data_IF_949487957651
#
_entry.id   IF_949487957651
#
_cell.length_a   1.000
_cell.length_b   1.000
_cell.length_c   1.000
_cell.angle_alpha   90.00
_cell.angle_beta   90.00
_cell.angle_gamma   90.00
#
_symmetry.space_group_name_H-M   'P 1'
#
loop_
_entity.id
_entity.type
_entity.pdbx_description
1 polymer ?
#
# COMPACT_ATOMS: atom_id res chain seq x y z
N UNK A 1 8.83 -30.05 33.80
CA UNK A 1 9.61 -29.12 32.73
C UNK A 1 8.59 -27.91 32.01
N UNK A 2 9.38 -26.75 32.67
CA UNK A 2 8.54 -25.48 32.32
C UNK A 2 9.03 -25.24 30.94
N UNK A 3 8.54 -25.04 29.87
CA UNK A 3 8.48 -24.69 28.43
C UNK A 3 8.05 -23.07 28.23
N UNK A 4 8.15 -22.21 29.65
CA UNK A 4 7.81 -20.69 29.96
C UNK A 4 8.84 -19.96 28.84
N UNK A 5 9.79 -19.85 27.87
CA UNK A 5 10.12 -19.06 27.00
C UNK A 5 9.57 -17.91 26.64
N UNK A 6 9.20 -16.67 27.89
CA UNK A 6 8.27 -15.53 27.40
C UNK A 6 8.97 -15.07 26.62
N UNK A 7 8.75 -14.80 25.20
CA UNK A 7 9.41 -14.00 24.02
C UNK A 7 9.72 -13.04 24.50
N UNK A 8 10.75 -12.10 24.27
CA UNK A 8 11.02 -10.84 24.83
C UNK A 8 9.78 -9.79 24.16
N UNK A 9 9.65 -8.50 24.28
CA UNK A 9 8.48 -7.96 23.78
C UNK A 9 8.75 -7.33 22.53
N UNK A 10 10.60 -7.37 22.20
CA UNK A 10 11.21 -6.68 21.12
C UNK A 10 11.25 -7.44 19.92
N UNK A 11 11.23 -9.14 19.98
CA UNK A 11 11.59 -10.11 19.16
C UNK A 11 9.83 -9.92 19.21
N UNK A 12 8.80 -9.86 19.84
CA UNK A 12 7.57 -9.83 19.18
C UNK A 12 6.93 -8.38 18.51
N UNK A 13 7.61 -7.43 18.99
CA UNK A 13 7.72 -6.50 17.93
C UNK A 13 7.82 -6.58 17.02
N UNK A 14 9.10 -6.89 16.94
CA UNK A 14 9.82 -7.09 15.60
C UNK A 14 9.54 -7.88 14.38
N UNK A 15 8.99 -9.00 15.42
CA UNK A 15 7.86 -10.16 14.02
C UNK A 15 6.51 -9.41 13.83
N UNK A 16 5.70 -8.75 14.66
CA UNK A 16 4.96 -8.19 14.14
C UNK A 16 5.00 -7.34 12.83
N UNK A 17 5.75 -6.24 13.58
CA UNK A 17 6.18 -5.20 12.40
C UNK A 17 6.68 -5.81 10.65
N UNK A 18 7.52 -6.90 10.72
CA UNK A 18 7.75 -7.62 9.69
C UNK A 18 6.63 -8.54 8.87
N UNK A 19 5.67 -9.06 9.97
CA UNK A 19 4.41 -9.81 8.50
C UNK A 19 3.60 -8.90 8.23
N UNK A 20 3.23 -7.85 9.20
CA UNK A 20 2.57 -6.24 8.59
C UNK A 20 2.88 -5.80 7.26
N UNK A 21 4.35 -5.79 7.33
CA UNK A 21 5.20 -5.44 6.07
C UNK A 21 4.94 -6.44 5.07
N UNK A 22 4.71 -7.47 5.06
CA UNK A 22 4.75 -8.59 4.00
C UNK A 22 3.26 -8.98 3.56
N UNK A 23 2.16 -8.75 4.68
CA UNK A 23 0.78 -8.59 4.37
C UNK A 23 0.47 -7.27 3.62
N UNK A 24 0.97 -6.20 4.25
CA UNK A 24 0.94 -4.90 3.82
C UNK A 24 0.72 -4.79 1.94
N UNK A 25 1.66 -5.43 1.74
CA UNK A 25 2.75 -5.44 0.63
C UNK A 25 1.63 -6.90 -0.45
N UNK A 26 1.54 -7.69 -0.25
CA UNK A 26 0.10 -8.37 -0.97
C UNK A 26 -0.35 -7.82 -0.95
N UNK A 27 -1.24 -7.38 0.45
CA UNK A 27 -2.96 -6.48 0.27
C UNK A 27 -2.35 -5.36 -0.88
N UNK A 28 -1.57 -4.77 -0.74
CA UNK A 28 -1.62 -3.10 -2.16
C UNK A 28 -1.46 -3.68 -3.34
N UNK A 29 -0.85 -5.13 -3.60
CA UNK A 29 -1.04 -5.51 -4.98
C UNK A 29 -2.56 -6.01 -5.11
N UNK A 30 -3.68 -6.73 -4.21
CA UNK A 30 -4.38 -7.58 -4.53
C UNK A 30 -5.27 -5.58 -4.68
N UNK A 31 -4.97 -5.06 -3.87
CA UNK A 31 -6.07 -3.37 -4.06
C UNK A 31 -5.48 -3.35 -5.23
N UNK A 32 -4.66 -2.73 -6.04
CA UNK A 32 -4.29 -2.32 -7.24
C UNK A 32 -5.04 -3.42 -8.31
N UNK A 33 -5.02 -4.50 -8.05
CA UNK A 33 -6.03 -5.27 -9.04
C UNK A 33 -7.17 -4.72 -8.72
N UNK A 34 -7.41 -5.07 -8.30
CA UNK A 34 -9.04 -4.85 -8.28
C UNK A 34 -9.16 -3.24 -8.07
N UNK A 35 -9.01 -2.31 -8.27
CA UNK A 35 -9.21 -0.97 -8.78
C UNK A 35 -9.19 -0.73 -10.45
N UNK A 36 -8.00 -1.80 -10.45
CA UNK A 36 -7.89 -1.82 -12.34
C UNK A 36 -9.20 -3.02 -12.37
N UNK A 37 -9.48 -3.44 -12.23
CA UNK A 37 -10.92 -4.24 -12.91
C UNK A 37 -12.31 -4.32 -12.13
N UNK A 38 -12.53 -3.12 -10.70
CA UNK A 38 -13.81 -3.22 -10.52
C UNK A 38 -13.91 -1.24 -10.08
N UNK A 39 -14.62 -0.28 -10.14
CA UNK A 39 -15.55 -1.19 -11.32
C UNK A 39 -14.88 -0.57 -13.14
N UNK A 40 -15.69 -1.04 -13.78
CA UNK A 40 -15.44 -0.94 -15.46
C UNK A 40 -14.56 0.88 -15.37
N UNK A 41 -12.85 0.35 -15.97
CA UNK A 41 -12.85 1.63 -16.20
C UNK A 41 -13.09 2.14 -17.58
N UNK A 42 -14.07 3.45 -17.15
CA UNK A 42 -14.16 4.38 -18.61
C UNK A 42 -12.56 5.59 -18.51
N UNK A 43 -12.47 5.92 -19.68
CA UNK A 43 -11.31 6.44 -20.24
C UNK A 43 -11.19 7.67 -19.46
N UNK A 44 -12.15 8.58 -18.67
CA UNK A 44 -12.33 9.34 -17.16
C UNK A 44 -11.45 8.89 -16.07
N UNK A 45 -11.61 7.15 -16.01
CA UNK A 45 -11.52 6.86 -14.46
C UNK A 45 -9.85 6.67 -15.22
N UNK A 46 -9.69 6.53 -16.09
CA UNK A 46 -8.06 5.85 -16.54
C UNK A 46 -6.92 7.12 -16.51
N UNK A 47 -7.60 8.94 -16.54
CA UNK A 47 -7.01 9.75 -16.38
C UNK A 47 -6.55 9.80 -14.64
N UNK A 48 -7.26 9.63 -14.03
CA UNK A 48 -6.87 10.06 -12.11
C UNK A 48 -7.42 9.00 -11.55
N UNK A 49 -6.39 8.35 -11.20
CA UNK A 49 -6.79 6.94 -9.87
C UNK A 49 -7.25 7.59 -8.50
N UNK A 50 -7.37 6.52 -7.47
CA UNK A 50 -7.89 7.17 -6.40
C UNK A 50 -6.86 7.63 -5.47
N UNK A 51 -5.81 6.96 -5.81
CA UNK A 51 -4.49 7.70 -4.75
C UNK A 51 -4.20 9.24 -5.38
N UNK A 52 -3.87 9.13 -6.52
CA UNK A 52 -3.46 10.44 -7.15
C UNK A 52 -4.76 11.93 -6.70
N UNK A 53 -6.29 11.12 -6.59
CA UNK A 53 -7.30 12.13 -6.41
C UNK A 53 -7.27 12.54 -4.99
N UNK A 54 -6.70 11.83 -3.90
CA UNK A 54 -6.62 11.94 -2.92
C UNK A 54 -5.17 12.63 -2.30
N UNK A 55 -4.72 12.53 -3.14
CA UNK A 55 -3.45 13.27 -2.86
C UNK A 55 -3.75 14.96 -3.54
N UNK A 56 -4.32 14.80 -4.32
CA UNK A 56 -5.42 16.41 -5.29
C UNK A 56 -5.86 17.08 -4.08
N UNK A 57 -6.75 16.16 -3.53
CA UNK A 57 -7.64 16.66 -2.27
C UNK A 57 -6.78 17.00 -1.32
N UNK A 58 -5.62 16.75 -0.90
CA UNK A 58 -4.74 17.37 0.20
C UNK A 58 -3.60 17.98 -0.53
N UNK A 59 -3.87 18.78 -1.14
CA UNK A 59 -3.15 20.00 -1.75
C UNK A 59 -2.12 19.21 -2.91
N UNK A 60 -1.83 18.33 -3.20
CA UNK A 60 -0.68 17.77 -4.16
C UNK A 60 -0.76 18.61 -5.59
N UNK A 61 0.15 18.99 -6.64
CA UNK A 61 0.05 19.20 -7.51
C UNK A 61 -0.60 18.11 -8.35
N UNK A 62 -1.37 17.94 -9.92
CA UNK A 62 -1.21 17.74 -10.89
C UNK A 62 0.10 16.64 -11.39
N UNK A 63 0.80 17.46 -11.48
CA UNK A 63 2.34 16.92 -12.13
C UNK A 63 3.12 16.12 -11.22
N UNK A 64 2.85 16.39 -9.93
CA UNK A 64 3.06 15.66 -9.07
C UNK A 64 2.95 14.20 -8.87
N UNK A 65 1.18 13.87 -8.81
CA UNK A 65 0.44 13.09 -8.59
C UNK A 65 0.26 12.25 -9.56
N UNK A 66 0.24 12.99 -11.20
CA UNK A 66 0.81 12.41 -12.69
C UNK A 66 2.16 11.59 -13.29
N UNK A 67 3.39 11.88 -11.76
CA UNK A 67 4.50 11.71 -12.43
C UNK A 67 4.81 10.24 -12.34
N UNK A 68 4.89 9.90 -13.95
CA UNK A 68 5.21 8.65 -14.45
C UNK A 68 6.58 8.07 -15.28
N UNK A 69 7.09 6.62 -14.56
CA UNK A 69 8.23 6.32 -15.99
C UNK A 69 7.42 5.63 -16.86
N UNK A 70 8.16 5.61 -17.86
CA UNK A 70 7.46 4.50 -18.86
C UNK A 70 8.36 3.50 -18.55
N UNK A 71 7.62 2.23 -18.38
CA UNK A 71 8.19 1.06 -18.60
C UNK A 71 7.67 0.12 -19.86
N UNK A 72 8.53 -0.49 -20.67
CA UNK A 72 8.40 -0.97 -21.92
C UNK A 72 7.63 0.17 -23.17
N UNK A 73 7.47 -0.42 -24.63
CA UNK A 73 7.14 1.03 -25.32
C UNK A 73 6.93 1.69 -25.06
N UNK A 74 5.67 1.56 -24.19
CA UNK A 74 4.16 2.72 -24.18
C UNK A 74 3.16 2.61 -22.97
N UNK A 75 3.78 1.89 -21.85
CA UNK A 75 2.81 1.21 -20.31
C UNK A 75 3.81 2.59 -19.32
N UNK A 76 2.87 3.82 -19.19
CA UNK A 76 2.79 4.70 -18.10
C UNK A 76 3.06 4.13 -16.74
N UNK A 77 4.17 3.75 -16.29
CA UNK A 77 3.56 3.21 -14.55
C UNK A 77 3.90 4.70 -13.74
N UNK A 78 2.90 5.09 -12.57
CA UNK A 78 2.63 6.12 -12.03
C UNK A 78 2.73 5.44 -11.36
N UNK A 79 4.25 6.29 -10.61
CA UNK A 79 4.96 5.90 -9.14
C UNK A 79 4.86 6.22 -7.92
N UNK A 80 3.76 7.07 -8.00
CA UNK A 80 3.85 8.17 -6.61
C UNK A 80 1.96 7.60 -6.44
N UNK A 81 1.36 7.42 -7.32
CA UNK A 81 -0.18 5.98 -7.07
C UNK A 81 0.38 4.68 -6.64
N UNK A 82 1.42 3.88 -6.69
CA UNK A 82 2.41 2.81 -6.34
C UNK A 82 2.17 3.05 -4.67
N UNK A 83 3.51 4.22 -4.40
CA UNK A 83 3.80 4.55 -3.60
C UNK A 83 2.66 4.55 -2.15
N UNK A 84 1.81 5.48 -2.77
CA UNK A 84 0.64 5.54 -2.15
C UNK A 84 -0.32 4.14 -1.59
N UNK A 85 -0.15 3.52 -2.47
CA UNK A 85 -1.43 2.19 -2.79
C UNK A 85 -0.26 1.38 -1.85
N UNK A 86 0.85 1.17 -1.81
CA UNK A 86 1.85 0.19 -0.79
C UNK A 86 1.58 0.85 0.75
N UNK A 87 1.97 2.02 1.02
CA UNK A 87 2.16 2.54 1.60
C UNK A 87 0.86 2.76 2.99
N UNK A 88 -0.38 2.95 2.02
CA UNK A 88 -1.57 2.80 2.72
C UNK A 88 -1.58 1.61 3.35
N UNK A 89 -1.50 0.50 2.64
CA UNK A 89 -1.75 -1.15 2.65
C UNK A 89 -0.85 -1.63 4.25
N UNK A 90 0.53 -1.17 3.97
CA UNK A 90 1.75 -1.22 4.78
C UNK A 90 1.28 -0.79 6.66
N UNK A 91 0.57 0.57 6.08
CA UNK A 91 0.81 1.24 7.28
C UNK A 91 -0.56 0.64 8.01
N UNK A 92 -2.14 0.35 7.37
CA UNK A 92 -2.68 -0.69 8.31
C UNK A 92 -2.12 -1.99 8.35
N UNK A 93 -2.08 -2.54 7.70
CA UNK A 93 -1.37 -3.58 7.97
C UNK A 93 -0.17 -4.31 9.32
N UNK A 94 0.73 -3.22 9.78
CA UNK A 94 1.47 -2.95 10.82
C UNK A 94 0.30 -2.35 12.11
N UNK A 95 -0.73 -1.33 11.71
CA UNK A 95 -1.21 -1.33 12.91
C UNK A 95 -1.96 -2.35 13.35
N UNK A 96 -2.56 -3.29 12.63
CA UNK A 96 -3.43 -4.14 12.62
C UNK A 96 -2.72 -5.26 13.69
N UNK A 97 -2.03 -5.72 12.97
CA UNK A 97 -1.03 -6.32 13.68
C UNK A 97 0.08 -6.23 15.10
N UNK A 98 -0.05 -4.85 15.45
CA UNK A 98 1.05 -4.14 16.38
C UNK A 98 -0.27 -4.20 17.19
N UNK A 99 -1.46 -3.58 17.16
CA UNK A 99 -2.37 -4.06 17.94
C UNK A 99 -3.08 -5.48 18.61
N UNK A 100 -2.64 -6.24 17.29
CA UNK A 100 -3.03 -7.40 18.22
C UNK A 100 -1.95 -7.89 18.70
N UNK A 101 -0.87 -7.72 18.99
CA UNK A 101 0.62 -7.98 19.78
C UNK A 101 0.57 -7.42 20.94
N UNK A 102 0.11 -6.47 21.36
CA UNK A 102 -0.07 -5.71 22.71
C UNK A 102 -1.10 -6.36 23.61
#
# INVERSE_FOLDING_TARGET
MDFSKKASSWHVFGKSVWVGFIAGMISGMVKIGWEKILPPRTLQRDVVNPPQRMLQQMGASYDFTHAYVIYNTNQKVFWVALILHFSFSIFFCMAFDLHGAV
#
